data_IF_178490456217
#
_entry.id   IF_178490456217
#
_cell.length_a   1.000
_cell.length_b   1.000
_cell.length_c   1.000
_cell.angle_alpha   90.00
_cell.angle_beta   90.00
_cell.angle_gamma   90.00
#
_symmetry.space_group_name_H-M   'P 1'
#
loop_
_entity.id
_entity.type
_entity.pdbx_description
1 polymer ?
#
# COMPACT_ATOMS: atom_id res chain seq x y z
N UNK A 1 33.62 16.88 2.34
CA UNK A 1 33.33 16.36 3.63
C UNK A 1 32.42 15.48 3.21
N UNK A 2 32.78 13.67 3.70
CA UNK A 2 31.48 13.01 3.27
C UNK A 2 30.30 13.43 4.39
N UNK A 3 29.28 13.32 4.04
CA UNK A 3 28.18 13.86 4.79
C UNK A 3 27.76 12.79 6.14
N UNK A 4 27.82 13.19 7.22
CA UNK A 4 27.76 12.43 8.52
C UNK A 4 26.70 12.34 8.73
N UNK A 5 25.49 12.24 8.24
CA UNK A 5 23.93 11.63 8.06
C UNK A 5 24.61 9.98 7.95
N UNK A 6 23.53 9.09 9.18
CA UNK A 6 23.61 7.84 9.16
C UNK A 6 22.84 7.65 7.86
N UNK A 7 23.27 6.44 6.95
CA UNK A 7 22.89 5.37 5.81
C UNK A 7 21.61 4.97 6.21
N UNK A 8 20.32 5.13 5.55
CA UNK A 8 19.70 4.56 5.48
C UNK A 8 18.81 2.78 4.77
N UNK A 9 18.97 2.15 5.53
CA UNK A 9 19.47 0.43 5.52
C UNK A 9 17.44 0.25 5.54
N UNK A 10 16.60 -0.43 4.28
CA UNK A 10 15.65 -0.67 4.31
C UNK A 10 15.01 -2.26 4.10
N UNK A 11 13.83 -2.99 5.14
CA UNK A 11 14.16 -4.23 4.52
C UNK A 11 12.06 -4.00 4.22
N UNK A 12 12.00 -4.54 2.85
CA UNK A 12 10.60 -4.03 2.13
C UNK A 12 10.03 -5.35 2.05
N UNK A 13 8.93 -5.84 3.03
CA UNK A 13 8.35 -7.30 2.98
C UNK A 13 7.58 -6.31 2.22
N UNK A 14 7.13 -7.41 0.68
CA UNK A 14 6.32 -7.95 -0.18
C UNK A 14 6.68 -6.73 -1.27
N UNK A 15 8.31 -6.46 -1.07
CA UNK A 15 8.90 -6.31 -2.51
C UNK A 15 8.35 -6.41 -4.34
N UNK A 16 8.28 -7.48 -3.76
CA UNK A 16 7.46 -8.41 -5.54
C UNK A 16 5.91 -7.93 -5.76
N UNK A 17 5.12 -7.03 -4.74
CA UNK A 17 3.90 -6.58 -5.17
C UNK A 17 4.24 -5.47 -5.87
N UNK A 18 2.72 -4.82 -5.99
CA UNK A 18 2.41 -3.55 -6.89
C UNK A 18 3.49 -2.06 -6.29
N UNK A 19 2.95 -2.37 -4.35
CA UNK A 19 3.30 -0.92 -3.59
C UNK A 19 4.89 -1.72 -3.50
N UNK A 20 5.32 -2.56 -3.01
CA UNK A 20 7.04 -2.58 -2.65
C UNK A 20 7.68 -2.94 -3.80
N UNK A 21 7.34 -2.95 -5.21
CA UNK A 21 8.40 -2.73 -6.22
C UNK A 21 8.41 -1.54 -6.17
N UNK A 22 7.18 -0.48 -6.34
CA UNK A 22 7.38 1.02 -6.32
C UNK A 22 8.11 1.51 -5.06
N UNK A 23 8.58 0.99 -4.08
CA UNK A 23 8.83 1.73 -2.73
C UNK A 23 10.29 1.05 -3.20
N UNK A 24 10.71 0.06 -3.78
CA UNK A 24 12.26 -0.14 -4.01
C UNK A 24 12.39 0.41 -5.19
N UNK A 25 11.99 0.80 -6.31
CA UNK A 25 12.43 1.47 -7.32
C UNK A 25 12.85 3.31 -6.81
N UNK A 26 11.83 3.39 -5.81
CA UNK A 26 11.85 4.65 -5.55
C UNK A 26 12.91 4.89 -4.19
N UNK A 27 13.68 3.75 -3.38
CA UNK A 27 14.56 4.04 -2.50
C UNK A 27 15.76 4.26 -3.50
N UNK A 28 16.12 3.35 -4.66
CA UNK A 28 16.77 4.06 -5.32
C UNK A 28 17.44 5.10 -5.46
N UNK A 29 16.27 5.89 -5.99
CA UNK A 29 16.59 7.38 -6.28
C UNK A 29 16.82 8.15 -5.08
N UNK A 30 16.39 7.73 -3.98
CA UNK A 30 16.55 8.39 -2.55
C UNK A 30 18.24 8.32 -1.71
N UNK A 31 18.42 7.17 -2.21
CA UNK A 31 20.26 6.81 -2.21
C UNK A 31 20.04 5.32 -0.48
N UNK A 32 18.95 5.11 -0.51
CA UNK A 32 18.40 3.86 0.41
C UNK A 32 18.94 2.52 -0.02
N UNK A 33 19.17 2.02 1.43
CA UNK A 33 20.18 0.87 0.87
C UNK A 33 19.22 -0.37 0.97
N UNK A 34 18.46 -1.04 -0.15
CA UNK A 34 17.81 -2.20 -0.07
C UNK A 34 18.20 -3.43 0.25
N UNK A 35 17.60 -3.92 1.71
CA UNK A 35 18.44 -5.18 2.05
C UNK A 35 17.41 -6.54 1.36
N UNK A 36 18.16 -7.08 0.55
CA UNK A 36 18.13 -8.24 -0.57
C UNK A 36 18.02 -9.04 0.40
N UNK A 37 16.84 -9.59 1.12
CA UNK A 37 16.10 -10.47 1.75
C UNK A 37 16.25 -12.02 1.22
N UNK A 38 16.09 -13.14 1.90
CA UNK A 38 15.97 -14.65 0.77
C UNK A 38 14.48 -14.11 0.51
N UNK A 39 13.96 -14.93 -0.18
CA UNK A 39 12.63 -15.32 -0.81
C UNK A 39 12.06 -16.12 0.29
N UNK A 40 10.55 -15.11 1.32
CA UNK A 40 9.82 -16.00 2.50
C UNK A 40 9.32 -16.88 1.71
N UNK A 41 9.18 -17.96 2.46
CA UNK A 41 7.76 -19.53 2.06
C UNK A 41 7.00 -18.72 2.43
N UNK A 42 5.77 -18.11 1.92
CA UNK A 42 4.62 -17.39 2.54
C UNK A 42 3.89 -18.18 3.44
N UNK A 43 3.50 -19.88 2.45
CA UNK A 43 2.75 -20.79 2.73
C UNK A 43 3.12 -21.72 3.83
N UNK A 44 4.61 -21.98 4.04
CA UNK A 44 4.85 -22.88 5.09
C UNK A 44 4.94 -22.04 6.65
N UNK A 45 4.36 -22.45 7.37
CA UNK A 45 4.39 -21.87 8.49
C UNK A 45 5.70 -21.84 9.23
N UNK A 46 5.99 -23.34 9.42
CA UNK A 46 7.52 -23.58 9.97
C UNK A 46 8.90 -22.86 9.23
N UNK A 47 8.50 -23.40 7.75
CA UNK A 47 9.90 -22.93 7.12
C UNK A 47 9.84 -21.19 7.15
N UNK A 48 8.90 -20.60 6.80
CA UNK A 48 8.44 -19.07 6.72
C UNK A 48 9.33 -18.79 8.15
N UNK A 49 8.83 -18.80 9.73
CA UNK A 49 9.14 -18.26 11.24
C UNK A 49 10.73 -18.38 10.89
N UNK A 50 11.51 -19.54 10.17
CA UNK A 50 13.02 -19.91 10.09
C UNK A 50 13.26 -18.64 9.56
N UNK A 51 13.24 -18.55 8.28
CA UNK A 51 13.32 -17.38 6.89
C UNK A 51 13.10 -16.27 7.52
N UNK A 52 12.24 -15.91 8.18
CA UNK A 52 11.97 -14.15 8.70
C UNK A 52 13.08 -14.24 9.62
N UNK A 53 13.21 -14.88 10.84
CA UNK A 53 14.26 -14.97 12.17
C UNK A 53 15.50 -14.79 11.33
N UNK A 54 15.84 -15.79 10.36
CA UNK A 54 17.12 -15.35 9.83
C UNK A 54 17.70 -14.38 9.15
N UNK A 55 16.26 -13.55 8.28
CA UNK A 55 16.51 -12.82 7.51
C UNK A 55 16.56 -11.39 8.71
N UNK A 56 15.89 -11.34 9.72
CA UNK A 56 15.76 -10.13 10.69
C UNK A 56 17.27 -10.04 11.16
N UNK A 57 17.96 -10.91 11.12
CA UNK A 57 19.35 -11.05 12.35
C UNK A 57 20.51 -10.67 11.16
N UNK A 58 19.99 -11.17 9.75
CA UNK A 58 20.83 -10.72 8.58
C UNK A 58 20.81 -9.01 8.42
N UNK A 59 19.80 -8.77 8.19
CA UNK A 59 19.13 -7.38 7.93
C UNK A 59 20.12 -6.64 9.14
N UNK A 60 19.27 -6.81 10.44
CA UNK A 60 20.17 -6.02 11.43
C UNK A 60 21.86 -5.98 11.80
N UNK A 61 22.37 -7.04 11.23
CA UNK A 61 23.57 -7.26 11.20
C UNK A 61 24.14 -6.10 10.40
N UNK A 62 23.86 -6.11 8.83
CA UNK A 62 24.20 -5.17 7.84
C UNK A 62 24.22 -3.89 7.93
N UNK A 63 22.86 -3.65 8.54
CA UNK A 63 22.91 -2.25 9.07
C UNK A 63 23.60 -1.66 9.79
N UNK A 64 24.53 -2.35 10.68
CA UNK A 64 25.32 -1.76 11.83
C UNK A 64 24.74 -0.39 12.65
N UNK A 65 25.57 0.28 12.61
CA UNK A 65 25.02 2.03 13.32
C UNK A 65 24.23 2.70 12.47
N UNK A 66 24.16 2.34 11.88
CA UNK A 66 22.99 3.33 10.79
C UNK A 66 21.42 2.98 10.83
N UNK A 67 20.53 4.09 10.10
CA UNK A 67 19.25 3.87 10.13
C UNK A 67 18.69 2.41 9.61
N UNK A 68 17.99 1.78 10.76
CA UNK A 68 16.81 0.84 10.40
C UNK A 68 15.73 0.96 9.86
N UNK A 69 15.11 0.73 8.67
CA UNK A 69 13.71 0.89 8.23
C UNK A 69 13.28 -0.40 7.80
N UNK A 70 12.37 -0.45 8.65
CA UNK A 70 11.51 -1.95 8.21
C UNK A 70 10.10 -1.55 7.54
N UNK A 71 9.52 -1.85 6.37
CA UNK A 71 8.32 -1.77 5.60
C UNK A 71 7.68 -2.79 5.16
N UNK A 72 6.01 -3.07 5.51
CA UNK A 72 5.29 -3.75 5.97
C UNK A 72 4.51 -3.54 4.26
N UNK A 73 4.60 -4.00 3.32
CA UNK A 73 3.69 -3.87 2.32
C UNK A 73 3.67 -5.38 1.62
N UNK A 74 3.57 -6.19 2.27
CA UNK A 74 3.17 -7.48 1.90
C UNK A 74 1.54 -8.02 2.39
N UNK A 75 1.15 -8.41 2.35
CA UNK A 75 -0.51 -9.03 2.02
C UNK A 75 -1.27 -9.76 0.56
N UNK A 76 -1.84 -10.67 1.06
CA UNK A 76 -2.96 -11.31 0.25
C UNK A 76 -4.17 -10.87 0.59
N UNK A 77 -4.54 -10.41 1.94
CA UNK A 77 -6.32 -10.04 2.30
C UNK A 77 -6.34 -8.67 1.55
N UNK A 78 -8.38 -8.73 0.97
CA UNK A 78 -8.33 -7.49 0.28
C UNK A 78 -9.71 -7.50 0.59
N UNK A 79 -10.47 -6.49 0.14
CA UNK A 79 -12.19 -6.05 0.62
C UNK A 79 -13.09 -7.42 0.30
N UNK A 80 -12.73 -8.30 -0.24
CA UNK A 80 -13.64 -9.25 -0.81
C UNK A 80 -12.75 -10.84 -0.05
N UNK A 81 -11.84 -10.45 1.12
CA UNK A 81 -11.43 -11.70 1.84
C UNK A 81 -12.31 -12.44 3.16
N UNK A 82 -12.47 -13.75 3.29
CA UNK A 82 -12.88 -14.07 4.48
C UNK A 82 -11.48 -13.93 5.59
N UNK A 83 -12.20 -14.15 7.09
CA UNK A 83 -11.62 -14.42 7.96
C UNK A 83 -10.52 -14.82 8.38
N UNK A 84 -10.49 -16.10 7.85
CA UNK A 84 -9.33 -16.87 7.93
C UNK A 84 -8.15 -16.28 7.34
N UNK A 85 -7.83 -15.76 5.58
CA UNK A 85 -7.03 -15.02 4.78
C UNK A 85 -6.41 -13.86 5.82
N UNK A 86 -7.50 -13.35 6.14
CA UNK A 86 -7.39 -11.74 7.94
C UNK A 86 -6.06 -12.14 8.37
N UNK A 87 -6.52 -13.43 9.24
CA UNK A 87 -6.13 -14.35 10.47
C UNK A 87 -4.37 -14.79 10.07
N UNK A 88 -4.77 -15.31 8.86
CA UNK A 88 -3.46 -15.82 8.43
C UNK A 88 -2.43 -14.42 8.42
N UNK A 89 -2.81 -13.25 7.05
CA UNK A 89 -2.13 -12.20 7.45
C UNK A 89 -1.85 -11.84 8.68
N UNK A 90 -2.31 -11.25 9.60
CA UNK A 90 -2.19 -11.25 11.34
C UNK A 90 -1.22 -12.00 11.49
N UNK A 91 -1.28 -13.51 11.75
CA UNK A 91 -0.14 -14.23 12.22
C UNK A 91 1.20 -13.78 11.44
N UNK A 92 1.28 -14.04 10.42
CA UNK A 92 2.44 -13.72 9.60
C UNK A 92 3.24 -12.29 9.85
N UNK A 93 2.45 -11.18 10.14
CA UNK A 93 2.78 -9.99 10.62
C UNK A 93 3.24 -10.01 12.27
N UNK A 94 2.65 -11.25 13.24
CA UNK A 94 3.21 -11.33 14.52
C UNK A 94 4.56 -11.73 14.54
N UNK A 95 4.75 -12.82 13.39
CA UNK A 95 5.83 -13.83 13.53
C UNK A 95 7.18 -12.24 12.81
N UNK A 96 7.14 -11.92 12.07
CA UNK A 96 8.15 -10.92 11.67
C UNK A 96 8.44 -9.89 12.71
N UNK A 97 7.47 -9.30 13.71
CA UNK A 97 7.68 -8.06 14.86
C UNK A 97 8.09 -9.39 15.87
N UNK A 98 7.88 -10.85 16.05
CA UNK A 98 8.90 -11.36 17.13
C UNK A 98 10.41 -11.63 16.69
N UNK A 99 10.77 -11.55 15.23
CA UNK A 99 11.75 -11.48 14.73
C UNK A 99 13.13 -10.55 14.69
N UNK A 100 11.78 -9.23 14.77
CA UNK A 100 12.62 -8.33 14.96
C UNK A 100 12.88 -7.60 16.68
N UNK A 101 12.33 -8.43 17.42
CA UNK A 101 12.69 -7.96 19.00
C UNK A 101 14.01 -8.65 19.34
N UNK A 102 15.03 -7.04 19.70
CA UNK A 102 15.56 -6.96 20.35
C UNK A 102 16.66 -6.94 19.14
N UNK A 103 16.45 -6.77 17.93
CA UNK A 103 17.21 -6.40 16.94
C UNK A 103 17.49 -4.98 16.14
N UNK A 104 16.41 -4.18 16.73
CA UNK A 104 16.53 -2.49 16.79
C UNK A 104 17.84 -1.71 17.07
N UNK A 105 18.69 -1.55 15.74
CA UNK A 105 19.23 -0.38 16.48
C UNK A 105 19.73 0.55 18.41
N UNK A 106 20.59 0.28 18.95
CA UNK A 106 19.79 1.92 20.12
C UNK A 106 19.34 2.46 19.86
N UNK A 107 20.29 3.44 19.27
CA UNK A 107 19.35 4.76 18.09
C UNK A 107 17.89 4.35 17.77
N UNK A 108 17.17 3.54 17.77
CA UNK A 108 16.15 3.03 17.31
C UNK A 108 16.03 2.96 15.75
N UNK A 109 14.78 2.95 15.05
CA UNK A 109 14.38 2.60 13.67
C UNK A 109 12.96 3.37 13.47
N UNK A 110 12.08 2.79 12.20
CA UNK A 110 11.20 3.36 11.67
C UNK A 110 10.75 2.04 11.32
N UNK A 111 9.50 1.87 11.62
CA UNK A 111 8.35 0.36 11.04
C UNK A 111 7.51 1.25 10.46
N UNK A 112 7.13 0.93 9.33
CA UNK A 112 6.22 1.72 8.62
C UNK A 112 4.84 -0.08 7.97
N UNK A 113 3.97 0.24 8.53
CA UNK A 113 3.27 -0.44 8.27
C UNK A 113 1.99 0.29 7.59
N UNK A 114 2.12 -0.50 6.43
CA UNK A 114 0.65 -0.12 5.19
C UNK A 114 -0.48 -0.71 5.34
N UNK A 115 -1.35 0.38 5.62
CA UNK A 115 -2.80 -0.15 6.19
C UNK A 115 -3.63 0.28 4.87
N UNK A 116 -5.06 0.55 5.49
CA UNK A 116 -5.93 0.85 3.86
C UNK A 116 -7.08 2.01 4.58
N UNK A 117 -6.87 3.08 4.21
CA UNK A 117 -8.11 3.64 4.47
C UNK A 117 -9.49 3.28 3.84
N UNK A 118 -9.34 2.33 3.08
CA UNK A 118 -11.01 1.75 2.13
C UNK A 118 -11.95 1.03 3.02
N UNK A 119 -10.37 0.31 3.66
CA UNK A 119 -11.07 -0.95 4.64
C UNK A 119 -11.01 -0.17 6.19
N UNK A 120 -10.94 0.44 6.49
CA UNK A 120 -10.70 1.16 8.08
C UNK A 120 -11.98 2.04 8.02
N UNK A 121 -12.17 2.82 7.42
CA UNK A 121 -12.83 3.93 7.13
C UNK A 121 -14.30 3.94 6.45
N UNK A 122 -14.59 1.69 6.32
CA UNK A 122 -15.82 1.47 4.89
C UNK A 122 -17.21 1.52 6.48
N UNK A 123 -17.10 1.69 7.53
CA UNK A 123 -18.55 2.07 8.04
C UNK A 123 -18.68 3.58 8.83
N UNK A 124 -17.83 4.50 8.48
CA UNK A 124 -17.72 6.01 9.19
C UNK A 124 -18.35 6.56 8.00
N UNK A 125 -19.05 7.78 8.15
CA UNK A 125 -20.15 8.59 7.55
C UNK A 125 -19.70 9.75 7.47
N UNK A 126 -18.92 10.35 7.29
CA UNK A 126 -17.89 11.61 7.04
C UNK A 126 -16.91 11.63 6.28
N UNK A 127 -16.99 11.84 5.07
CA UNK A 127 -15.91 11.84 3.93
C UNK A 127 -15.81 13.41 3.79
N UNK A 128 -14.46 13.79 3.56
CA UNK A 128 -13.57 12.97 3.20
C UNK A 128 -13.10 12.95 4.34
N UNK A 129 -12.28 11.78 4.81
CA UNK A 129 -11.49 11.29 5.57
C UNK A 129 -10.11 11.49 5.57
N UNK A 130 -9.80 11.70 7.19
CA UNK A 130 -8.50 12.21 7.76
C UNK A 130 -7.92 11.28 8.45
N UNK A 131 -6.17 10.88 8.97
CA UNK A 131 -6.02 10.23 9.86
C UNK A 131 -6.12 10.40 11.20
N UNK A 132 -7.51 11.39 11.45
CA UNK A 132 -7.72 11.94 12.58
C UNK A 132 -9.88 10.90 12.98
N UNK A 133 -9.88 10.87 11.29
CA UNK A 133 -11.23 10.38 11.20
C UNK A 133 -11.43 9.03 12.25
N UNK A 134 -12.83 8.85 12.76
CA UNK A 134 -13.26 7.93 13.39
C UNK A 134 -13.00 6.82 12.57
N UNK A 135 -12.48 5.75 13.13
CA UNK A 135 -12.27 3.51 12.47
C UNK A 135 -13.29 3.25 12.92
N UNK A 136 -13.94 2.70 11.72
CA UNK A 136 -15.27 2.27 11.65
C UNK A 136 -14.92 1.11 10.49
N UNK A 137 -14.48 -0.04 10.63
CA UNK A 137 -14.54 -1.22 9.92
C UNK A 137 -15.23 -1.87 9.79
N UNK A 138 -16.18 -1.92 8.81
CA UNK A 138 -17.23 -3.46 8.58
C UNK A 138 -17.09 -4.43 7.71
N UNK A 139 -15.56 -5.15 7.29
CA UNK A 139 -15.43 -6.65 6.59
C UNK A 139 -14.13 -6.85 7.71
N UNK A 140 -14.16 -8.13 7.44
CA UNK A 140 -12.97 -9.14 7.78
C UNK A 140 -11.47 -8.15 7.74
N UNK A 141 -11.36 -7.66 6.50
CA UNK A 141 -10.04 -7.40 5.92
C UNK A 141 -9.95 -5.66 6.88
N UNK A 142 -11.35 -5.59 7.11
CA UNK A 142 -11.10 -4.13 7.88
C UNK A 142 -10.61 -3.80 9.38
N UNK A 143 -11.11 -5.37 9.79
CA UNK A 143 -10.82 -5.40 11.30
C UNK A 143 -9.59 -5.71 11.59
N UNK A 144 -9.08 -6.60 10.63
CA UNK A 144 -7.70 -7.16 10.61
C UNK A 144 -6.42 -6.01 10.33
N UNK A 145 -6.92 -4.99 9.25
CA UNK A 145 -6.01 -3.83 9.53
C UNK A 145 -6.11 -2.74 10.98
N UNK A 146 -7.30 -2.88 11.20
CA UNK A 146 -7.16 -2.23 12.39
C UNK A 146 -6.71 -2.65 13.41
N UNK A 147 -6.56 -4.37 13.86
CA UNK A 147 -6.16 -4.97 14.69
C UNK A 147 -4.19 -4.46 14.64
N UNK A 148 -4.14 -5.16 12.74
CA UNK A 148 -2.41 -4.89 12.83
C UNK A 148 -1.83 -3.01 13.23
N UNK A 149 -2.56 -2.57 13.25
CA UNK A 149 -2.46 -0.85 13.47
C UNK A 149 -1.82 -0.74 15.19
N UNK A 150 -3.06 -1.47 15.64
CA UNK A 150 -2.84 -1.65 17.15
C UNK A 150 -1.79 -2.66 17.58
N UNK A 151 -1.62 -3.57 17.13
CA UNK A 151 -0.61 -4.62 17.46
C UNK A 151 1.06 -4.07 17.10
N UNK A 152 1.05 -3.55 16.16
CA UNK A 152 2.81 -3.11 15.73
C UNK A 152 2.63 -1.74 16.95
N UNK A 153 1.53 -0.73 17.25
CA UNK A 153 1.72 0.26 18.22
C UNK A 153 2.43 -0.21 19.02
N UNK A 154 1.39 -1.45 19.93
CA UNK A 154 2.02 -1.84 21.12
C UNK A 154 3.26 -2.13 21.68
N UNK A 155 3.53 -3.41 20.26
CA UNK A 155 4.68 -4.41 20.37
C UNK A 155 5.70 -3.88 20.06
N UNK A 156 6.05 -2.97 19.47
CA UNK A 156 7.30 -2.09 19.12
C UNK A 156 7.83 -1.89 20.33
N UNK A 157 9.54 -1.71 20.26
CA UNK A 157 9.74 -0.87 21.50
C UNK A 157 9.48 0.49 21.23
N UNK A 158 9.45 1.47 22.18
CA UNK A 158 9.55 2.54 22.46
C UNK A 158 10.59 3.46 21.89
N UNK A 159 11.51 3.08 21.53
CA UNK A 159 12.85 3.53 20.28
C UNK A 159 12.45 3.00 19.16
N UNK A 160 11.64 2.34 18.68
CA UNK A 160 10.89 2.06 17.09
C UNK A 160 9.92 3.27 17.54
N UNK A 161 10.23 4.11 15.65
CA UNK A 161 8.70 5.33 15.35
C UNK A 161 8.10 4.23 14.28
N UNK A 162 6.91 3.78 14.83
CA UNK A 162 6.20 3.24 14.36
C UNK A 162 4.86 4.62 13.47
N UNK A 163 5.14 3.85 12.07
CA UNK A 163 4.44 4.83 11.20
C UNK A 163 3.30 4.06 10.39
N UNK A 164 2.04 4.31 10.23
CA UNK A 164 1.44 3.95 9.41
C UNK A 164 0.01 4.46 8.89
N UNK A 165 0.50 3.92 7.45
CA UNK A 165 0.26 4.68 6.04
C UNK A 165 -1.18 3.96 5.71
N UNK A 166 -2.00 4.32 6.19
CA UNK A 166 -3.58 4.31 5.48
C UNK A 166 -3.99 5.20 3.86
N UNK A 167 -3.69 4.19 3.17
CA UNK A 167 -3.39 3.92 1.74
C UNK A 167 -5.06 4.39 1.01
N UNK A 168 -4.91 4.94 0.08
CA UNK A 168 -6.07 4.96 -0.85
C UNK A 168 -5.95 3.64 -1.69
N UNK A 169 -7.19 4.33 -2.71
CA UNK A 169 -6.59 2.94 -4.16
C UNK A 169 -5.73 2.95 -4.84
N UNK A 170 -4.86 2.48 -4.15
CA UNK A 170 -3.29 2.34 -5.17
C UNK A 170 -3.65 1.65 -6.30
N UNK A 171 -3.28 2.12 -7.75
CA UNK A 171 -2.72 1.49 -8.90
C UNK A 171 -1.56 1.79 -9.71
N UNK A 172 -1.62 0.88 -10.84
CA UNK A 172 -0.27 0.46 -11.52
C UNK A 172 -0.30 -0.63 -12.15
N UNK A 173 1.10 -0.94 -12.83
CA UNK A 173 1.25 -2.47 -13.10
C UNK A 173 1.70 -2.89 -11.97
N UNK A 174 1.52 -4.62 -12.21
CA UNK A 174 2.39 -5.46 -11.74
C UNK A 174 2.49 -6.68 -12.62
N UNK A 175 3.33 -7.63 -12.17
CA UNK A 175 4.07 -8.70 -12.75
C UNK A 175 3.04 -10.37 -12.53
N UNK A 176 2.24 -10.14 -10.99
CA UNK A 176 1.90 -10.47 -10.10
C UNK A 176 0.28 -11.11 -10.45
N UNK A 177 -0.58 -10.71 -11.15
CA UNK A 177 -1.85 -10.96 -11.77
C UNK A 177 -2.96 -10.69 -10.86
N UNK A 178 -2.74 -10.11 -9.39
CA UNK A 178 -3.64 -9.01 -8.68
C UNK A 178 -4.17 -7.94 -9.54
N UNK A 179 -4.52 -7.47 -10.39
CA UNK A 179 -4.95 -6.09 -10.87
C UNK A 179 -6.39 -5.89 -10.37
N UNK A 180 -6.12 -4.78 -9.61
CA UNK A 180 -7.20 -3.48 -9.23
C UNK A 180 -8.27 -3.10 -10.70
N UNK A 181 -9.06 -2.42 -10.33
CA UNK A 181 -9.71 -1.76 -11.05
C UNK A 181 -9.19 -1.33 -12.61
N UNK A 182 -8.94 -0.26 -12.80
CA UNK A 182 -8.13 0.61 -13.56
C UNK A 182 -7.33 -0.43 -14.33
N UNK A 183 -5.69 -1.16 -14.32
CA UNK A 183 -5.59 -1.99 -14.86
C UNK A 183 -6.62 -2.83 -15.85
N UNK A 184 -7.27 -3.78 -14.84
CA UNK A 184 -8.28 -4.51 -15.50
C UNK A 184 -9.37 -4.13 -16.94
N UNK A 185 -9.32 -2.67 -16.62
CA UNK A 185 -10.20 -1.71 -17.49
C UNK A 185 -9.20 -1.54 -19.03
N UNK A 186 -8.09 -1.14 -18.54
CA UNK A 186 -6.69 -0.84 -19.34
C UNK A 186 -6.84 -2.10 -20.01
N UNK A 187 -6.92 -3.32 -19.60
CA UNK A 187 -6.93 -4.93 -20.59
C UNK A 187 -7.94 -4.68 -21.35
N UNK A 188 -9.16 -4.54 -20.66
CA UNK A 188 -10.84 -4.87 -21.64
C UNK A 188 -10.41 -3.88 -22.88
N UNK A 189 -9.83 -2.62 -22.68
CA UNK A 189 -9.88 -1.71 -23.30
C UNK A 189 -9.02 -2.28 -24.72
N UNK A 190 -7.68 -2.83 -24.44
CA UNK A 190 -6.82 -3.28 -25.48
C UNK A 190 -7.08 -4.71 -25.86
N UNK A 191 -8.11 -5.40 -25.34
CA UNK A 191 -8.47 -6.96 -25.73
C UNK A 191 -10.23 -6.64 -26.48
N UNK A 192 -10.54 -5.39 -26.21
CA UNK A 192 -11.52 -4.95 -26.72
C UNK A 192 -12.82 -5.92 -26.49
N UNK A 193 -12.99 -6.31 -24.37
CA UNK A 193 -13.66 -7.35 -24.25
C UNK A 193 -14.42 -6.37 -23.13
N UNK A 194 -15.80 -7.14 -22.98
CA UNK A 194 -16.69 -6.64 -21.87
C UNK A 194 -15.88 -6.58 -20.62
N UNK A 195 -16.34 -5.81 -19.54
CA UNK A 195 -15.97 -5.53 -18.29
C UNK A 195 -17.72 -5.83 -17.39
N UNK A 196 -17.46 -6.68 -16.60
CA UNK A 196 -18.67 -6.76 -15.24
C UNK A 196 -18.24 -5.94 -14.44
N UNK A 197 -18.37 -5.04 -14.07
CA UNK A 197 -18.45 -4.07 -12.17
C UNK A 197 -19.38 -4.28 -11.34
N UNK A 198 -19.09 -3.82 -10.03
CA UNK A 198 -19.97 -4.81 -9.34
C UNK A 198 -20.49 -3.87 -7.86
N UNK A 199 -19.83 -2.32 -8.10
CA UNK A 199 -20.00 -1.08 -7.80
C UNK A 199 -20.62 0.02 -8.69
N UNK A 200 -21.48 0.30 -7.56
CA UNK A 200 -22.49 1.82 -8.82
C UNK A 200 -20.97 2.59 -9.59
N UNK A 201 -21.61 3.40 -10.29
CA UNK A 201 -20.70 4.18 -11.68
C UNK A 201 -20.08 5.35 -10.31
N UNK A 202 -21.00 5.96 -9.77
CA UNK A 202 -21.15 7.44 -8.71
C UNK A 202 -19.91 6.88 -7.65
N UNK A 203 -19.79 5.51 -7.69
CA UNK A 203 -19.01 5.39 -6.08
C UNK A 203 -17.74 6.19 -6.31
N UNK A 204 -17.30 6.77 -5.38
CA UNK A 204 -15.93 8.13 -4.99
C UNK A 204 -15.31 6.73 -4.45
N UNK A 205 -13.43 7.13 -5.39
CA UNK A 205 -12.59 6.36 -4.49
C UNK A 205 -11.20 7.47 -4.66
N UNK A 206 -10.47 7.75 -3.84
CA UNK A 206 -9.47 8.13 -4.21
C UNK A 206 -7.96 7.06 -4.77
N UNK A 207 -8.00 7.34 -6.14
CA UNK A 207 -6.96 6.84 -6.84
C UNK A 207 -5.74 7.14 -7.24
N UNK A 208 -4.59 6.60 -6.25
CA UNK A 208 -3.40 7.06 -6.39
C UNK A 208 -2.34 6.05 -6.75
N UNK A 209 -1.71 6.46 -8.03
CA UNK A 209 -0.59 6.05 -8.78
C UNK A 209 0.65 5.81 -8.16
N UNK A 210 1.01 4.17 -8.26
CA UNK A 210 1.61 3.63 -7.56
C UNK A 210 3.27 4.60 -7.31
N UNK A 211 4.21 4.88 -8.09
CA UNK A 211 4.89 6.36 -8.06
C UNK A 211 5.09 6.82 -7.15
N UNK A 212 3.95 7.74 -6.77
CA UNK A 212 3.02 8.93 -5.99
C UNK A 212 2.96 8.23 -4.44
N UNK A 213 2.57 7.13 -4.42
CA UNK A 213 2.05 6.85 -3.08
C UNK A 213 3.43 6.26 -2.43
N UNK A 214 4.41 5.65 -3.41
CA UNK A 214 5.84 5.15 -2.99
C UNK A 214 6.98 6.47 -2.50
N UNK A 215 6.67 7.61 -3.49
CA UNK A 215 7.32 9.04 -3.31
C UNK A 215 6.87 9.59 -1.69
N UNK A 216 5.31 9.72 -1.29
CA UNK A 216 5.05 10.31 -0.19
C UNK A 216 5.16 9.06 0.95
N UNK A 217 5.12 7.53 0.95
CA UNK A 217 5.94 7.11 2.29
C UNK A 217 7.35 6.91 1.93
N UNK A 218 8.02 7.18 1.27
CA UNK A 218 9.35 7.76 1.56
C UNK A 218 9.37 8.52 2.46
N UNK A 219 8.45 10.08 2.18
CA UNK A 219 9.04 11.02 2.27
C UNK A 219 7.89 10.84 3.96
N UNK A 220 7.07 10.25 4.34
CA UNK A 220 6.81 9.86 5.97
C UNK A 220 7.84 9.35 6.28
N UNK A 221 8.51 8.27 5.76
CA UNK A 221 9.62 7.53 6.46
C UNK A 221 10.60 8.08 6.37
N UNK A 222 11.02 9.25 5.88
CA UNK A 222 12.45 9.83 6.34
C UNK A 222 11.92 11.38 6.89
N UNK A 223 11.15 11.60 7.30
CA UNK A 223 10.81 12.80 8.21
C UNK A 223 10.90 12.33 10.03
N UNK A 224 11.51 13.69 10.09
CA UNK A 224 11.58 13.43 11.54
C UNK A 224 10.61 13.22 12.66
N UNK A 225 11.24 12.00 13.33
CA UNK A 225 9.50 11.23 14.44
C UNK A 225 9.13 12.53 15.11
N UNK A 226 7.79 11.95 14.82
CA UNK A 226 6.69 13.04 14.97
C UNK A 226 5.62 12.34 16.28
N UNK A 227 4.89 12.84 16.62
CA UNK A 227 3.78 12.32 17.91
C UNK A 227 2.78 11.74 16.85
N UNK A 228 2.71 11.74 15.64
CA UNK A 228 1.35 11.23 15.13
C UNK A 228 2.17 10.35 14.59
N UNK A 229 1.73 8.80 14.64
CA UNK A 229 1.88 7.71 13.78
C UNK A 229 1.00 7.51 12.65
N UNK A 230 0.38 8.14 12.61
CA UNK A 230 -0.60 7.55 11.33
C UNK A 230 -1.10 8.85 10.17
N UNK A 231 -0.64 8.36 9.10
CA UNK A 231 -0.73 9.76 7.91
C UNK A 231 -1.85 8.78 6.71
N UNK A 232 -2.63 9.51 5.91
CA UNK A 232 -3.63 9.09 4.50
C UNK A 232 -2.71 9.15 3.96
N UNK A 233 -2.40 8.07 2.99
CA UNK A 233 -1.64 8.10 1.91
C UNK A 233 -2.77 8.06 0.42
N UNK A 234 -2.29 9.03 0.08
CA UNK A 234 -3.23 9.15 -1.40
C UNK A 234 -3.44 10.18 -2.54
N UNK A 235 -4.29 10.42 -3.31
CA UNK A 235 -3.95 11.45 -5.02
C UNK A 235 -4.31 12.54 -4.03
N UNK A 236 -5.77 12.35 -3.08
CA UNK A 236 -6.01 14.11 -2.66
C UNK A 236 -7.35 14.24 -3.74
N UNK A 237 -7.62 13.79 -5.20
CA UNK A 237 -8.28 13.69 -5.80
C UNK A 237 -8.95 12.60 -6.02
N UNK A 238 -10.70 12.67 -5.47
CA UNK A 238 -11.35 11.55 -5.72
C UNK A 238 -12.25 11.20 -7.03
N UNK A 239 -12.31 10.47 -7.59
CA UNK A 239 -13.02 10.35 -9.17
C UNK A 239 -13.85 8.96 -8.35
N UNK A 240 -15.06 8.99 -9.49
CA UNK A 240 -16.24 7.86 -9.66
C UNK A 240 -15.54 7.17 -10.78
N UNK A 241 -16.47 6.44 -10.21
CA UNK A 241 -15.81 4.67 -11.39
C UNK A 241 -16.16 5.25 -12.95
N UNK A 242 -17.32 5.87 -12.91
CA UNK A 242 -17.43 6.57 -14.31
C UNK A 242 -17.06 7.55 -14.51
N UNK A 243 -15.60 8.21 -14.33
CA UNK A 243 -15.01 9.28 -14.52
C UNK A 243 -13.67 8.47 -14.83
N UNK A 244 -13.61 7.21 -14.30
CA UNK A 244 -12.66 6.21 -14.27
C UNK A 244 -12.68 5.38 -15.56
N UNK A 245 -13.62 4.61 -15.78
CA UNK A 245 -13.98 4.45 -17.18
C UNK A 245 -13.81 5.49 -18.62
N UNK A 246 -14.51 5.99 -17.92
CA UNK A 246 -14.05 7.63 -19.49
C UNK A 246 -12.94 8.09 -19.52
N UNK A 247 -11.98 8.23 -18.37
CA UNK A 247 -10.44 8.10 -19.07
C UNK A 247 -9.94 7.09 -19.86
N UNK A 248 -10.31 6.15 -18.89
CA UNK A 248 -9.76 4.93 -20.07
C UNK A 248 -9.93 4.91 -21.45
N UNK A 249 -11.11 5.02 -21.85
CA UNK A 249 -11.80 5.06 -22.85
C UNK A 249 -11.34 6.46 -23.91
N UNK A 250 -10.97 7.35 -23.19
CA UNK A 250 -10.37 8.40 -23.64
C UNK A 250 -8.81 8.02 -24.12
N UNK A 251 -8.09 7.33 -23.11
CA UNK A 251 -6.67 7.29 -23.32
C UNK A 251 -6.59 6.44 -24.10
N UNK A 252 -7.20 5.11 -24.17
CA UNK A 252 -6.61 3.75 -25.32
C UNK A 252 -7.64 4.51 -26.58
N UNK A 253 -8.29 5.23 -26.92
CA UNK A 253 -9.67 5.40 -28.09
C UNK A 253 -9.61 3.94 -27.87
N UNK A 254 -10.77 3.73 -27.03
CA UNK A 254 -11.80 2.79 -27.21
C UNK A 254 -12.44 2.41 -26.19
N UNK A 255 -13.87 2.19 -27.01
CA UNK A 255 -14.95 1.51 -25.36
C UNK A 255 -14.83 0.53 -25.05
N UNK A 256 -14.59 0.34 -23.98
CA UNK A 256 -15.20 -0.88 -22.79
C UNK A 256 -16.81 -0.93 -22.58
N UNK A 257 -17.43 -1.87 -23.09
CA UNK A 257 -18.78 -2.05 -23.27
C UNK A 257 -18.76 -2.83 -21.19
N UNK A 258 -19.46 -1.60 -20.49
CA UNK A 258 -20.05 -2.21 -19.12
C UNK A 258 -21.14 -2.96 -18.96
N UNK A 259 -20.99 -4.10 -18.24
CA UNK A 259 -21.97 -4.64 -17.88
C UNK A 259 -22.30 -4.64 -16.12
N UNK A 260 -23.40 -3.91 -15.97
CA UNK A 260 -23.81 -3.73 -13.75
C UNK A 260 -23.92 -5.01 -13.22
N UNK A 261 -22.88 -5.94 -12.85
CA UNK A 261 -23.67 -7.05 -11.97
C UNK A 261 -23.63 -6.35 -10.25
N UNK A 262 -24.38 -7.44 -9.72
CA UNK A 262 -24.64 -7.59 -8.64
C UNK A 262 -23.60 -8.39 -7.37
N UNK A 263 -22.99 -7.85 -6.66
CA UNK A 263 -22.29 -8.82 -5.49
C UNK A 263 -22.62 -8.23 -3.87
N UNK A 264 -22.97 -8.80 -3.43
CA UNK A 264 -23.01 -8.85 -1.84
C UNK A 264 -21.99 -8.29 -0.85
N UNK A 265 -21.12 -8.61 -1.51
CA UNK A 265 -19.89 -7.91 -0.96
C UNK A 265 -19.54 -6.37 -0.96
N UNK A 266 -20.01 -6.32 -3.11
CA UNK A 266 -19.16 -5.09 -3.22
C UNK A 266 -20.52 -4.22 -2.84
N UNK A 267 -22.07 -4.76 -2.46
CA UNK A 267 -22.88 -4.05 -1.87
C UNK A 267 -22.73 -3.23 -0.44
N UNK A 268 -22.06 -4.17 0.19
CA UNK A 268 -20.73 -3.51 1.56
C UNK A 268 -20.11 -2.27 1.21
N UNK A 269 -19.71 -1.88 0.61
CA UNK A 269 -18.47 -1.19 0.43
C UNK A 269 -19.07 0.39 0.07
N UNK A 270 -18.05 1.34 0.76
CA UNK A 270 -19.35 2.47 1.18
C UNK A 270 -19.03 3.17 -0.34
N UNK A 271 -20.02 3.74 -0.90
CA UNK A 271 -20.20 5.03 -2.01
C UNK A 271 -19.39 6.09 -2.18
N UNK A 272 -19.22 6.60 -0.91
CA UNK A 272 -18.28 7.62 -0.54
C UNK A 272 -16.96 7.54 0.08
N UNK A 273 -15.65 7.41 -0.49
CA UNK A 273 -14.50 6.72 0.46
C UNK A 273 -13.44 8.15 0.10
N UNK A 274 -13.79 9.38 -0.28
CA UNK A 274 -13.12 10.47 -0.51
C UNK A 274 -11.93 10.87 0.56
N UNK A 275 -10.42 10.93 0.59
CA UNK A 275 -9.48 11.26 1.73
C UNK A 275 -8.86 12.64 0.84
N UNK A 276 -8.49 12.95 2.48
CA UNK A 276 -8.10 14.29 2.59
C UNK A 276 -6.82 14.08 3.23
N UNK A 277 -5.60 13.77 2.46
CA UNK A 277 -4.20 13.15 2.67
C UNK A 277 -3.36 14.39 3.28
N UNK A 278 -2.85 14.24 4.60
CA UNK A 278 -2.29 15.30 5.24
C UNK A 278 -1.09 15.99 4.10
N UNK A 279 -0.50 15.38 3.19
CA UNK A 279 0.81 16.04 2.45
C UNK A 279 -0.51 16.90 1.72
N UNK A 280 -1.42 17.22 1.79
CA UNK A 280 -1.86 18.41 1.17
C UNK A 280 -1.63 19.63 1.36
N UNK A 281 -1.56 19.21 3.30
CA UNK A 281 -1.30 20.70 4.12
C UNK A 281 0.31 20.75 4.12
N UNK A 282 1.35 19.69 4.53
CA UNK A 282 2.66 20.14 4.35
C UNK A 282 3.61 19.72 3.20
N UNK A 283 2.63 19.56 2.26
CA UNK A 283 3.87 19.48 0.76
C UNK A 283 2.68 20.10 -0.06
N UNK A 284 2.76 21.25 -0.75
CA UNK A 284 1.21 21.77 -1.22
C UNK A 284 2.12 21.75 -2.64
N UNK A 285 3.55 21.54 -2.94
CA UNK A 285 3.91 21.85 -4.32
C UNK A 285 3.96 20.72 -4.45
N UNK A 286 3.53 19.44 -4.06
CA UNK A 286 3.47 17.84 -4.52
C UNK A 286 2.68 17.97 -5.71
N UNK A 287 2.44 17.14 -6.71
CA UNK A 287 1.86 17.50 -7.46
C UNK A 287 1.41 15.76 -8.48
N UNK A 288 0.52 14.50 -7.57
CA UNK A 288 0.04 13.33 -8.06
C UNK A 288 0.02 13.53 -9.41
N UNK A 289 0.36 12.69 -10.70
CA UNK A 289 0.40 12.07 -11.37
C UNK A 289 -1.05 12.10 -11.69
N UNK A 290 -1.63 12.81 -12.75
CA UNK A 290 -2.65 12.49 -12.98
C UNK A 290 -3.53 11.13 -13.29
N UNK A 291 -5.40 11.12 -13.52
CA UNK A 291 -5.47 9.79 -14.09
C UNK A 291 -4.85 9.46 -15.57
N UNK A 292 -5.05 9.88 -16.38
CA UNK A 292 -5.00 10.14 -17.74
C UNK A 292 -3.57 9.73 -17.61
N UNK A 293 -2.79 10.32 -17.04
CA UNK A 293 -1.27 10.22 -17.23
C UNK A 293 -0.85 8.50 -16.64
N UNK A 294 -1.51 8.40 -15.62
CA UNK A 294 -1.11 7.38 -15.27
C UNK A 294 -1.81 5.56 -15.77
N UNK A 295 -2.89 5.92 -16.33
CA UNK A 295 -3.48 4.95 -17.37
C UNK A 295 -2.47 4.68 -18.64
N UNK A 296 -1.96 6.14 -19.18
CA UNK A 296 -0.59 5.90 -20.35
C UNK A 296 -0.04 4.64 -20.08
N UNK A 297 0.81 5.17 -18.86
CA UNK A 297 1.81 4.64 -18.42
C UNK A 297 1.52 2.63 -17.81
N UNK A 298 0.32 2.50 -17.83
CA UNK A 298 -0.20 1.15 -17.56
C UNK A 298 -0.29 0.91 -18.92
N UNK A 299 -1.37 1.37 -20.17
CA UNK A 299 -1.62 1.15 -21.34
C UNK A 299 -0.36 0.40 -22.26
N UNK A 300 0.99 1.50 -21.73
CA UNK A 300 2.04 1.31 -22.33
C UNK A 300 2.60 0.54 -21.89
N UNK A 301 2.93 0.06 -20.58
CA UNK A 301 3.69 -1.50 -20.02
C UNK A 301 3.37 -2.82 -20.62
N UNK A 302 2.01 -2.67 -20.86
CA UNK A 302 0.73 -3.68 -21.17
C UNK A 302 1.16 -4.02 -22.90
N UNK A 303 1.80 -2.83 -23.50
CA UNK A 303 1.88 -3.40 -24.96
C UNK A 303 2.97 -4.11 -25.40
N UNK A 304 4.14 -3.70 -24.16
CA UNK A 304 5.53 -3.94 -24.20
C UNK A 304 6.13 -5.49 -23.45
N UNK A 305 4.86 -5.94 -22.64
CA UNK A 305 4.91 -7.24 -22.88
C UNK A 305 5.09 -8.50 -23.17
N UNK A 306 5.55 -9.13 -23.94
CA UNK A 306 5.48 -10.41 -24.29
C UNK A 306 4.51 -11.02 -24.07
N UNK A 307 3.85 -11.11 -25.06
CA UNK A 307 2.70 -12.44 -25.27
C UNK A 307 2.88 -13.88 -24.99
#
# INVERSE_FOLDING_TARGET
>A
MPSNAPEVHAWILGSGGLLGGGLTRQAANLGVHVFAGPTIPWRDPVARRRVLDQAAESFAYSVGGDRMVVIWAAGTAGVGSDDSAADDENAILRELVEALKGRWPQTGGTFFLTSSAGAVYAGSKKAPFTAASLVSPNSPYGRSKVWQEKYVSASLSPTVDVRIGRLGNIYGTTSNGRQGLIPRLCIAALSRSAMNLFVPLDTLRDYCFVDDAAVLIWREILRPRSTTGTTVIGSGRSLSVSEVVSTVQQVSHRRVPIALGSDPEAARQPMDLRLQPDWLLSNPDFQPIDLGTGIKRIIDGLAIAPR
#
